data_IF_244079254179
#
_entry.id   IF_244079254179
#
_cell.length_a   1.000
_cell.length_b   1.000
_cell.length_c   1.000
_cell.angle_alpha   90.00
_cell.angle_beta   90.00
_cell.angle_gamma   90.00
#
_symmetry.space_group_name_H-M   'P 1'
#
loop_
_entity.id
_entity.type
_entity.pdbx_description
1 polymer ?
#
# COMPACT_ATOMS: atom_id res chain seq x y z
N UNK A 1 -3.36 3.20 -13.67
CA UNK A 1 -3.52 2.56 -12.07
C UNK A 1 -4.77 3.12 -11.58
N UNK A 2 -5.79 1.83 -11.52
CA UNK A 2 -7.19 2.45 -10.82
C UNK A 2 -7.02 1.66 -9.45
N UNK A 3 -7.29 2.39 -8.71
CA UNK A 3 -7.52 1.70 -7.04
C UNK A 3 -8.98 1.95 -6.41
N UNK A 4 -9.52 0.71 -6.00
CA UNK A 4 -10.74 0.41 -5.95
C UNK A 4 -11.08 -0.08 -4.53
N UNK A 5 -12.23 0.51 -4.06
CA UNK A 5 -12.35 -0.37 -2.61
C UNK A 5 -12.88 -1.67 -2.93
N UNK A 6 -12.58 -2.50 -2.23
CA UNK A 6 -12.93 -4.13 -1.93
C UNK A 6 -14.63 -4.16 -1.48
N UNK A 7 -15.56 -4.86 -2.02
CA UNK A 7 -17.17 -5.23 -1.70
C UNK A 7 -16.67 -5.52 -0.07
N UNK A 8 -17.98 -4.66 0.22
CA UNK A 8 -18.06 -4.93 1.43
C UNK A 8 -18.29 -6.69 1.78
N UNK A 9 -18.04 -6.80 2.73
CA UNK A 9 -17.48 -8.57 3.16
C UNK A 9 -16.27 -9.41 2.51
N UNK A 10 -15.68 -8.26 1.43
CA UNK A 10 -14.98 -9.17 0.50
C UNK A 10 -13.41 -9.57 1.23
N UNK A 11 -13.05 -10.32 2.06
CA UNK A 11 -11.81 -10.87 1.85
C UNK A 11 -11.57 -11.13 3.56
N UNK A 12 -10.57 -11.44 3.94
CA UNK A 12 -10.57 -12.25 5.34
C UNK A 12 -10.55 -11.30 6.41
N UNK A 13 -11.59 -11.77 7.02
CA UNK A 13 -11.74 -10.72 8.84
C UNK A 13 -11.16 -11.65 9.44
N UNK A 14 -10.61 -10.60 10.35
CA UNK A 14 -9.94 -10.82 11.55
C UNK A 14 -8.23 -11.15 11.79
N UNK A 15 -7.99 -11.15 12.54
CA UNK A 15 -6.17 -11.51 12.48
C UNK A 15 -5.49 -12.51 12.01
N UNK A 16 -5.08 -12.20 10.93
CA UNK A 16 -4.36 -13.02 9.94
C UNK A 16 -3.23 -13.65 10.62
N UNK A 17 -3.37 -15.07 11.01
CA UNK A 17 -2.10 -15.84 11.54
C UNK A 17 -1.15 -16.04 10.53
N UNK A 18 -0.37 -17.27 11.00
CA UNK A 18 0.99 -17.27 10.15
C UNK A 18 1.30 -17.54 8.61
N UNK A 19 1.90 -17.15 7.78
CA UNK A 19 1.96 -17.62 6.33
C UNK A 19 1.87 -18.66 6.02
N UNK A 20 1.61 -19.65 6.51
CA UNK A 20 1.05 -20.97 5.75
C UNK A 20 -0.30 -21.59 6.36
N UNK A 21 -1.06 -20.29 7.15
CA UNK A 21 -2.20 -21.01 7.26
C UNK A 21 -3.19 -20.18 6.12
N UNK A 22 -4.51 -21.30 6.15
CA UNK A 22 -5.20 -21.13 4.80
C UNK A 22 -6.31 -20.69 5.31
N UNK A 23 -6.71 -19.53 4.49
CA UNK A 23 -8.10 -18.54 4.79
C UNK A 23 -9.23 -18.77 3.74
N UNK A 24 -10.09 -18.99 4.07
CA UNK A 24 -11.36 -18.60 3.20
C UNK A 24 -11.51 -17.47 3.01
N UNK A 25 -11.27 -16.86 1.68
CA UNK A 25 -12.11 -15.83 1.27
C UNK A 25 -10.86 -14.97 0.34
N UNK A 26 -11.06 -14.39 -0.41
CA UNK A 26 -10.01 -13.16 -1.13
C UNK A 26 -8.82 -12.77 -0.26
N UNK A 27 -7.13 -12.42 -0.44
CA UNK A 27 -6.39 -12.15 0.04
C UNK A 27 -6.73 -10.84 1.13
N UNK A 28 -7.61 -9.80 0.75
CA UNK A 28 -7.97 -8.73 0.79
C UNK A 28 -8.62 -8.29 2.06
N UNK A 29 -8.29 -8.05 3.31
CA UNK A 29 -8.78 -8.12 4.57
C UNK A 29 -9.94 -6.91 4.34
N UNK A 30 -10.66 -6.50 5.19
CA UNK A 30 -11.65 -5.46 5.18
C UNK A 30 -10.59 -4.21 5.21
N UNK A 31 -11.28 -3.04 5.08
CA UNK A 31 -10.47 -1.92 4.33
C UNK A 31 -9.37 -2.36 3.40
N UNK A 32 -9.00 -3.31 2.80
CA UNK A 32 -8.44 -3.96 1.93
C UNK A 32 -8.92 -2.70 0.34
N UNK A 33 -7.84 -2.63 -0.20
CA UNK A 33 -7.84 -1.75 -1.90
C UNK A 33 -7.78 -2.92 -2.84
N UNK A 34 -7.96 -3.07 -3.55
CA UNK A 34 -7.70 -3.95 -4.97
C UNK A 34 -7.47 -2.71 -5.92
N UNK A 35 -6.15 -3.35 -6.91
CA UNK A 35 -5.63 -1.94 -7.52
C UNK A 35 -5.02 -2.98 -8.51
N UNK A 36 -5.75 -2.24 -9.99
CA UNK A 36 -5.19 -3.02 -11.19
C UNK A 36 -4.16 -1.88 -11.54
N UNK A 37 -3.41 -2.94 -12.21
CA UNK A 37 -2.05 -2.75 -12.86
C UNK A 37 -2.28 -3.22 -14.09
N UNK A 38 -1.31 -2.09 -15.12
CA UNK A 38 -1.18 -2.81 -16.63
C UNK A 38 0.40 -2.77 -16.51
N UNK A 39 0.95 -3.99 -16.71
CA UNK A 39 2.50 -4.26 -17.32
C UNK A 39 2.85 -4.58 -18.56
N UNK A 40 3.81 -4.79 -18.98
CA UNK A 40 4.11 -5.50 -19.78
C UNK A 40 4.51 -7.20 -19.92
N UNK A 41 4.08 -7.50 -20.98
CA UNK A 41 4.26 -9.46 -21.11
C UNK A 41 5.15 -9.92 -20.52
N UNK A 42 6.43 -9.25 -20.69
CA UNK A 42 7.63 -9.59 -20.50
C UNK A 42 7.94 -9.61 -18.56
N UNK A 43 6.95 -8.41 -17.85
CA UNK A 43 7.07 -8.03 -16.43
C UNK A 43 6.26 -9.47 -16.18
N UNK A 44 5.14 -9.75 -16.68
CA UNK A 44 3.99 -10.40 -16.07
C UNK A 44 4.63 -11.64 -16.48
N UNK A 45 5.60 -12.28 -17.38
CA UNK A 45 6.45 -13.51 -17.66
C UNK A 45 7.37 -13.84 -16.47
N UNK A 46 7.91 -12.67 -16.18
CA UNK A 46 9.28 -12.44 -14.83
C UNK A 46 8.23 -12.92 -13.37
N UNK A 47 7.08 -12.00 -13.80
CA UNK A 47 6.40 -12.43 -12.09
C UNK A 47 6.06 -13.51 -11.74
N UNK A 48 5.66 -14.31 -12.99
CA UNK A 48 5.24 -15.68 -13.51
C UNK A 48 6.37 -16.38 -12.50
N UNK A 49 7.63 -16.23 -12.88
CA UNK A 49 8.46 -17.17 -12.21
C UNK A 49 8.96 -16.93 -11.43
N UNK A 50 8.77 -15.77 -10.73
CA UNK A 50 9.57 -15.45 -9.51
C UNK A 50 8.67 -16.16 -8.64
N UNK A 51 6.80 -16.45 -8.82
CA UNK A 51 5.99 -16.81 -8.25
C UNK A 51 6.16 -18.43 -8.32
N UNK A 52 6.48 -18.80 -9.23
CA UNK A 52 7.06 -20.12 -9.43
C UNK A 52 8.00 -20.92 -8.51
N UNK A 53 9.34 -20.21 -9.00
CA UNK A 53 10.51 -20.76 -7.96
C UNK A 53 10.41 -19.81 -6.63
N UNK A 54 9.70 -19.36 -5.97
CA UNK A 54 9.56 -18.99 -4.61
C UNK A 54 8.24 -19.77 -3.91
N UNK A 55 7.30 -20.80 -4.73
CA UNK A 55 6.65 -21.51 -4.57
C UNK A 55 5.26 -20.55 -3.65
N UNK A 56 4.86 -19.40 -4.34
CA UNK A 56 3.95 -18.09 -4.11
C UNK A 56 2.81 -17.87 -5.11
N UNK A 57 1.75 -17.15 -4.63
CA UNK A 57 1.23 -16.81 -6.03
C UNK A 57 1.74 -15.75 -5.96
N UNK A 58 1.86 -15.00 -7.28
CA UNK A 58 1.76 -13.72 -7.90
C UNK A 58 1.06 -12.22 -7.19
N UNK A 59 0.17 -13.01 -6.68
CA UNK A 59 -0.32 -11.56 -5.54
C UNK A 59 0.38 -11.56 -4.53
N UNK A 60 0.74 -12.81 -4.14
CA UNK A 60 1.76 -12.34 -2.72
C UNK A 60 2.92 -11.83 -2.49
N UNK A 61 3.75 -13.06 -3.56
CA UNK A 61 5.21 -11.67 -4.67
C UNK A 61 4.89 -10.62 -4.69
N UNK A 62 4.16 -9.80 -5.08
CA UNK A 62 3.95 -8.14 -4.99
C UNK A 62 3.62 -7.56 -4.29
N UNK A 63 2.78 -8.41 -3.15
CA UNK A 63 2.41 -7.63 -1.88
C UNK A 63 3.46 -7.73 -0.95
N UNK A 64 4.26 -8.80 -0.98
CA UNK A 64 5.28 -8.54 -0.08
C UNK A 64 6.76 -7.51 -0.96
N UNK A 65 6.70 -7.53 -1.93
CA UNK A 65 7.88 -6.67 -2.62
C UNK A 65 7.20 -5.10 -2.37
N UNK A 66 5.98 -4.73 -2.74
CA UNK A 66 5.44 -3.68 -2.87
C UNK A 66 5.65 -3.51 -0.82
N UNK A 67 5.41 -4.44 -0.13
CA UNK A 67 5.68 -3.85 1.10
C UNK A 67 6.93 -3.45 1.60
N UNK A 68 8.03 -4.32 1.30
CA UNK A 68 9.35 -3.95 1.41
C UNK A 68 9.84 -2.48 0.61
N UNK A 69 9.49 -2.26 -0.56
CA UNK A 69 9.61 -1.24 -1.00
C UNK A 69 8.85 -0.04 -0.68
N UNK A 70 7.63 -0.27 -0.06
CA UNK A 70 7.21 1.18 0.62
C UNK A 70 8.17 1.43 1.96
N UNK A 71 8.71 0.05 2.52
CA UNK A 71 8.92 0.17 4.31
C UNK A 71 10.62 0.79 3.54
N UNK A 72 11.18 0.79 2.38
CA UNK A 72 12.35 1.31 2.49
C UNK A 72 12.26 2.93 1.97
N UNK A 73 11.11 2.79 1.27
CA UNK A 73 11.04 4.09 0.77
C UNK A 73 10.47 5.47 2.07
N UNK A 74 9.68 5.00 3.00
CA UNK A 74 9.77 5.70 4.43
C UNK A 74 10.52 5.67 5.12
N UNK A 75 11.59 4.87 4.93
CA UNK A 75 12.95 5.16 5.92
C UNK A 75 14.09 5.71 4.96
N UNK A 76 13.96 6.16 3.83
CA UNK A 76 14.75 6.89 3.39
C UNK A 76 15.03 8.48 3.63
N UNK A 77 15.62 8.98 3.63
CA UNK A 77 16.47 10.19 4.45
C UNK A 77 15.55 11.87 3.43
N UNK A 78 15.90 11.12 2.43
CA UNK A 78 15.57 12.48 1.33
C UNK A 78 14.18 12.24 1.36
N UNK A 79 13.24 10.88 1.14
CA UNK A 79 11.85 11.24 0.99
C UNK A 79 11.53 11.83 2.69
N UNK A 80 11.79 11.75 3.68
CA UNK A 80 11.54 12.06 4.60
C UNK A 80 11.61 13.39 4.76
N UNK A 81 12.50 14.28 4.90
CA UNK A 81 13.03 15.53 4.14
C UNK A 81 12.02 16.40 3.26
N UNK A 82 11.72 15.38 1.93
CA UNK A 82 10.40 16.03 1.39
C UNK A 82 9.26 16.07 2.21
N UNK A 83 9.07 15.22 2.69
CA UNK A 83 7.81 15.00 3.27
C UNK A 83 7.48 15.90 4.70
N UNK A 84 8.71 16.51 5.38
CA UNK A 84 8.60 17.54 6.32
C UNK A 84 8.45 18.87 5.52
N UNK A 85 9.22 19.41 4.74
CA UNK A 85 9.49 20.49 3.91
C UNK A 85 7.81 20.55 3.65
N UNK A 86 7.22 19.49 2.50
CA UNK A 86 5.56 19.81 2.26
C UNK A 86 4.94 19.92 3.58
N UNK A 87 4.81 19.52 4.98
CA UNK A 87 4.26 19.42 5.91
C UNK A 87 4.24 20.83 6.02
N UNK A 88 5.70 21.66 6.93
CA UNK A 88 5.61 23.00 6.44
C UNK A 88 4.99 24.09 6.19
N UNK A 89 5.33 23.67 4.37
CA UNK A 89 4.43 24.83 3.14
C UNK A 89 3.07 24.37 3.83
N UNK A 90 2.23 23.64 4.05
CA UNK A 90 1.00 23.29 4.33
C UNK A 90 0.58 23.69 5.34
N UNK A 91 1.20 23.48 6.54
CA UNK A 91 1.13 24.28 7.99
C UNK A 91 0.92 25.50 7.84
N UNK A 92 1.77 26.42 7.14
CA UNK A 92 1.55 27.74 6.70
C UNK A 92 0.53 28.16 5.56
N UNK A 93 -0.69 26.87 5.46
CA UNK A 93 -1.77 27.27 4.15
C UNK A 93 -3.12 26.70 5.42
N UNK A 94 -2.38 26.83 6.70
CA UNK A 94 -3.49 26.44 7.92
C UNK A 94 -3.60 27.48 8.62
N UNK A 95 -3.98 27.94 8.73
CA UNK A 95 -4.05 29.45 9.70
C UNK A 95 -5.04 28.94 10.63
N UNK A 96 -4.30 29.02 11.79
CA UNK A 96 -5.27 29.01 13.17
C UNK A 96 -6.83 29.41 12.75
N UNK A 97 -7.40 28.47 13.16
CA UNK A 97 -9.29 28.71 13.22
C UNK A 97 -9.65 30.25 13.88
N UNK A 98 -8.42 30.49 14.65
CA UNK A 98 -9.13 31.71 15.68
C UNK A 98 -8.62 32.90 15.26
N UNK A 99 -8.96 34.02 14.22
CA UNK A 99 -8.73 35.20 14.24
C UNK A 99 -9.27 35.73 15.76
N UNK A 100 -8.25 36.23 16.48
CA UNK A 100 -8.37 37.20 17.51
C UNK A 100 -8.38 38.26 16.83
N UNK A 101 -9.50 38.84 16.51
CA UNK A 101 -10.03 40.20 15.95
C UNK A 101 -9.04 40.86 17.42
N UNK A 102 -7.94 41.58 17.66
CA UNK A 102 -7.06 42.39 18.12
C UNK A 102 -7.57 43.83 17.89
N UNK A 103 -8.24 43.90 18.31
CA UNK A 103 -8.30 45.52 18.64
C UNK A 103 -8.68 47.01 17.27
#
# INVERSE_FOLDING_TARGET
MVIEKAPEGYGITGDIGGPTEWYSGPPVGEGGRTVTVSMTEEQFEELREIALVTGKTMGAVMREASREHAKATVEDPEFQQEVDDLAKRLGKYNPDPNPRESE
#
